data_IF_468224156876
#
_entry.id   IF_468224156876
#
_cell.length_a   1.000
_cell.length_b   1.000
_cell.length_c   1.000
_cell.angle_alpha   90.00
_cell.angle_beta   90.00
_cell.angle_gamma   90.00
#
_symmetry.space_group_name_H-M   'P 1'
#
loop_
_entity.id
_entity.type
_entity.pdbx_description
1 polymer ?
#
# COMPACT_ATOMS: atom_id res chain seq x y z
N UNK A 1 3.13 0.03 10.15
CA UNK A 1 1.61 -0.34 10.35
C UNK A 1 1.53 -1.12 11.38
N UNK A 2 0.68 0.04 12.11
CA UNK A 2 0.41 -1.20 13.42
C UNK A 2 -0.87 -2.22 13.68
N UNK A 3 -0.74 -2.55 14.64
CA UNK A 3 -1.86 -3.76 14.56
C UNK A 3 -3.14 -3.87 14.44
N UNK A 4 -3.68 -2.56 14.93
CA UNK A 4 -4.85 -2.28 14.37
C UNK A 4 -5.15 -1.52 12.86
N UNK A 5 -4.67 -1.03 12.01
CA UNK A 5 -4.50 -1.17 10.57
C UNK A 5 -4.47 -2.57 10.60
N UNK A 6 -3.51 -3.88 10.59
CA UNK A 6 -3.65 -5.05 10.64
C UNK A 6 -4.62 -5.79 10.46
N UNK A 7 -5.22 -5.77 11.69
CA UNK A 7 -6.69 -6.13 12.03
C UNK A 7 -7.77 -5.64 10.56
N UNK A 8 -7.78 -4.33 10.71
CA UNK A 8 -8.51 -3.72 9.70
C UNK A 8 -9.01 -4.64 8.16
N UNK A 9 -7.24 -3.97 8.00
CA UNK A 9 -7.31 -4.83 6.67
C UNK A 9 -7.38 -6.06 6.50
N UNK A 10 -7.36 -7.17 7.16
CA UNK A 10 -7.77 -8.36 7.52
C UNK A 10 -9.02 -8.28 7.35
N UNK A 11 -9.93 -8.10 8.30
CA UNK A 11 -11.24 -7.92 8.43
C UNK A 11 -12.08 -7.33 6.88
N UNK A 12 -11.45 -6.29 6.06
CA UNK A 12 -11.77 -5.90 5.12
C UNK A 12 -11.32 -6.91 3.51
N UNK A 13 -10.72 -7.86 3.72
CA UNK A 13 -10.20 -8.75 2.95
C UNK A 13 -10.57 -9.90 3.08
N UNK A 14 -11.33 -10.20 4.43
CA UNK A 14 -12.20 -11.35 4.66
C UNK A 14 -13.82 -10.75 4.19
N UNK A 15 -14.20 -9.67 4.48
CA UNK A 15 -15.73 -9.56 4.33
C UNK A 15 -15.81 -9.02 2.74
N UNK A 16 -15.09 -8.91 1.81
CA UNK A 16 -15.07 -8.18 0.48
C UNK A 16 -14.35 -8.85 -0.69
N UNK A 17 -13.62 -10.07 0.41
CA UNK A 17 -12.76 -10.73 -1.41
C UNK A 17 -11.34 -9.80 -1.01
N UNK A 18 -10.68 -10.78 -1.25
CA UNK A 18 -9.13 -10.04 -1.23
C UNK A 18 -8.54 -9.44 -3.00
N UNK A 19 -10.00 -9.94 -3.98
CA UNK A 19 -9.62 -9.41 -5.40
C UNK A 19 -10.60 -7.92 -5.27
N UNK A 20 -11.14 -7.53 -4.39
CA UNK A 20 -11.80 -7.09 -4.68
C UNK A 20 -11.73 -5.64 -3.70
N UNK A 21 -10.53 -5.64 -2.75
CA UNK A 21 -9.65 -4.60 -1.94
C UNK A 21 -8.34 -4.53 -2.06
N UNK A 22 -7.97 -2.86 -2.27
CA UNK A 22 -6.88 -2.54 -3.08
C UNK A 22 -6.18 -1.72 -1.85
N UNK A 23 -4.73 -1.88 -0.88
CA UNK A 23 -4.45 -0.97 -0.34
C UNK A 23 -3.58 0.17 -1.14
N UNK A 24 -3.26 1.83 -0.15
CA UNK A 24 -3.21 2.49 -0.75
C UNK A 24 -2.32 3.39 0.11
N UNK A 25 -1.04 3.01 0.03
CA UNK A 25 0.30 3.25 1.15
C UNK A 25 0.58 5.49 1.23
N UNK A 26 0.77 5.71 2.12
CA UNK A 26 1.04 7.03 1.48
C UNK A 26 2.38 7.35 3.00
N UNK A 27 3.45 6.37 2.92
CA UNK A 27 4.60 6.54 3.30
C UNK A 27 5.54 7.66 2.98
N UNK A 28 6.33 8.09 3.71
CA UNK A 28 7.49 9.11 3.18
C UNK A 28 8.65 8.86 3.13
N UNK A 29 8.52 7.24 3.71
CA UNK A 29 9.91 6.16 3.82
C UNK A 29 9.59 4.96 2.59
N UNK A 30 10.15 5.00 1.83
CA UNK A 30 10.64 3.79 1.04
C UNK A 30 10.93 2.86 1.64
N UNK A 31 12.02 2.39 2.69
CA UNK A 31 11.71 0.86 3.37
C UNK A 31 10.91 0.81 4.12
N UNK A 32 9.95 1.78 4.69
CA UNK A 32 8.90 1.86 5.76
C UNK A 32 7.87 1.64 4.69
N UNK A 33 7.81 1.82 3.24
CA UNK A 33 7.10 1.24 2.33
C UNK A 33 7.03 0.26 1.84
N UNK A 34 8.06 -0.51 1.99
CA UNK A 34 8.36 -1.63 1.48
C UNK A 34 7.82 -2.72 1.91
N UNK A 35 7.90 -2.81 3.77
CA UNK A 35 7.91 -3.27 4.86
C UNK A 35 6.08 -3.80 4.99
N UNK A 36 5.43 -2.20 4.43
CA UNK A 36 4.11 -2.24 4.64
C UNK A 36 3.41 -2.87 3.59
N UNK A 37 4.02 -2.69 2.07
CA UNK A 37 3.59 -3.42 1.16
C UNK A 37 3.59 -4.92 1.37
N UNK A 38 4.76 -5.56 1.61
CA UNK A 38 5.22 -6.95 1.90
C UNK A 38 4.02 -7.41 2.91
N UNK A 39 3.82 -6.76 4.23
CA UNK A 39 3.00 -6.80 5.30
C UNK A 39 1.44 -6.98 4.91
N UNK A 40 1.26 -6.57 3.70
CA UNK A 40 -0.13 -6.57 3.36
C UNK A 40 -0.28 -8.08 1.74
N UNK A 41 0.44 -8.06 1.70
CA UNK A 41 0.95 -8.60 0.57
C UNK A 41 1.26 -10.49 0.61
N UNK A 42 2.14 -10.15 1.43
CA UNK A 42 3.30 -11.65 1.94
C UNK A 42 2.62 -11.80 3.46
N UNK A 43 2.09 -10.98 3.85
CA UNK A 43 1.94 -11.30 5.75
C UNK A 43 3.14 -10.65 6.35
N UNK A 44 3.11 -10.14 7.49
CA UNK A 44 4.23 -9.22 8.50
C UNK A 44 5.49 -9.99 8.20
N UNK A 45 6.65 -9.41 8.15
CA UNK A 45 7.68 -10.69 7.98
C UNK A 45 8.20 -10.42 9.92
N UNK A 46 7.73 -9.33 10.59
CA UNK A 46 8.08 -9.54 11.76
C UNK A 46 7.71 -10.51 12.75
N UNK A 47 6.95 -11.47 12.13
CA UNK A 47 5.44 -12.40 12.81
C UNK A 47 5.07 -11.98 13.82
N UNK A 48 4.72 -10.73 13.92
CA UNK A 48 3.97 -10.44 14.81
C UNK A 48 2.40 -9.47 14.38
N UNK A 49 1.48 -10.08 14.95
CA UNK A 49 0.29 -9.04 14.95
C UNK A 49 -0.80 -10.52 13.60
N UNK A 50 -1.53 -9.69 13.34
CA UNK A 50 -2.92 -10.20 12.82
C UNK A 50 -2.63 -10.08 10.93
N UNK A 51 -1.62 -10.11 10.84
CA UNK A 51 -1.04 -10.37 9.33
C UNK A 51 -0.04 -11.09 9.70
N UNK A 52 0.37 -11.65 10.61
CA UNK A 52 1.51 -12.67 10.95
C UNK A 52 1.56 -14.03 9.98
N UNK A 53 2.00 -14.42 8.83
CA UNK A 53 2.32 -15.23 8.25
C UNK A 53 0.79 -15.62 7.84
N UNK A 54 -0.12 -14.47 7.26
CA UNK A 54 -1.21 -14.34 6.29
C UNK A 54 -0.81 -13.97 5.50
N UNK A 55 -0.52 -14.85 4.33
CA UNK A 55 -0.17 -13.68 2.92
C UNK A 55 -1.28 -13.50 2.33
N UNK A 56 -1.96 -12.14 2.53
CA UNK A 56 -3.32 -11.84 1.43
C UNK A 56 -3.23 -12.22 0.25
N UNK A 57 -2.18 -11.23 -0.52
CA UNK A 57 -1.97 -11.64 -1.46
C UNK A 57 -2.53 -9.84 -2.38
N UNK A 58 -2.59 -9.06 -1.33
CA UNK A 58 -3.74 -8.03 -1.48
C UNK A 58 -2.59 -6.81 -2.31
N UNK A 59 -3.31 -6.35 -3.57
CA UNK A 59 -2.97 -5.15 -4.33
C UNK A 59 -2.21 -4.22 -3.54
N UNK A 60 -1.56 -3.89 -3.56
CA UNK A 60 -1.04 -2.53 -2.66
C UNK A 60 0.34 -1.54 -4.23
N UNK A 61 -0.47 -0.06 -3.82
CA UNK A 61 -0.04 0.91 -4.32
C UNK A 61 0.67 2.20 -3.63
N UNK A 62 1.95 2.86 -3.80
CA UNK A 62 2.15 4.13 -3.24
C UNK A 62 1.08 4.99 -3.60
N UNK A 63 0.52 6.28 -3.49
CA UNK A 63 -0.55 7.33 -3.20
C UNK A 63 -0.15 7.70 -4.47
N UNK A 64 1.07 8.23 -4.79
CA UNK A 64 1.93 8.99 -6.19
C UNK A 64 2.42 8.00 -7.19
N UNK A 65 1.45 6.97 -7.08
CA UNK A 65 1.49 6.44 -8.76
C UNK A 65 0.70 7.13 -9.59
N UNK A 66 1.41 6.77 -10.71
CA UNK A 66 -0.04 7.35 -11.98
C UNK A 66 -1.31 6.63 -11.71
N UNK A 67 -1.31 5.29 -11.72
CA UNK A 67 -2.60 4.72 -11.61
C UNK A 67 -3.61 5.26 -10.41
N UNK A 68 -2.99 5.52 -9.62
CA UNK A 68 -3.58 6.14 -8.23
C UNK A 68 -3.90 7.82 -8.62
N UNK A 69 -2.97 8.14 -9.06
CA UNK A 69 -2.89 9.69 -9.39
C UNK A 69 -3.80 9.84 -10.30
N UNK A 70 -4.76 9.26 -11.13
CA UNK A 70 -5.60 9.39 -12.36
C UNK A 70 -6.69 9.09 -11.77
N UNK A 71 -6.70 8.46 -10.43
CA UNK A 71 -8.40 8.32 -9.82
C UNK A 71 -8.77 9.56 -8.93
N UNK A 72 -7.66 10.38 -8.78
CA UNK A 72 -8.06 11.57 -7.76
C UNK A 72 -8.48 12.29 -8.36
N UNK A 73 -9.41 13.32 -7.56
CA UNK A 73 -9.71 14.77 -7.61
C UNK A 73 -8.56 15.82 -8.35
N UNK A 74 -8.47 16.20 -8.99
CA UNK A 74 -7.04 17.25 -9.45
C UNK A 74 -6.93 18.38 -8.45
N UNK A 75 -8.10 18.73 -7.66
CA UNK A 75 -8.03 19.91 -7.15
C UNK A 75 -7.55 19.51 -5.57
N UNK A 76 -8.56 18.31 -4.93
CA UNK A 76 -7.42 17.93 -3.54
C UNK A 76 -6.59 17.35 -3.85
N UNK A 77 -6.12 16.98 -4.44
CA UNK A 77 -4.52 16.47 -4.47
C UNK A 77 -3.53 17.93 -5.07
N UNK A 78 -3.80 18.71 -5.94
CA UNK A 78 -3.42 19.86 -5.38
C UNK A 78 -3.12 20.81 -4.05
N UNK A 79 -4.14 20.65 -3.09
CA UNK A 79 -4.54 20.80 -1.80
C UNK A 79 -3.60 20.23 -0.96
N UNK A 80 -3.87 18.53 -1.08
CA UNK A 80 -3.25 18.04 -0.09
C UNK A 80 -2.18 17.13 -0.08
N UNK A 81 -1.86 17.38 -1.39
CA UNK A 81 -0.41 16.04 -1.84
C UNK A 81 0.46 16.61 -2.40
N UNK A 82 0.32 17.99 -3.48
CA UNK A 82 1.18 18.67 -4.48
C UNK A 82 2.73 19.06 -3.50
N UNK A 83 2.16 19.31 -2.33
CA UNK A 83 3.21 20.09 -1.35
C UNK A 83 4.64 18.67 -0.95
N UNK A 84 4.07 17.65 -0.69
CA UNK A 84 4.59 16.33 -0.68
C UNK A 84 5.38 15.94 -1.93
N UNK A 85 4.42 15.69 -2.97
CA UNK A 85 5.31 15.91 -4.54
C UNK A 85 6.43 16.28 -4.46
N UNK A 86 6.75 17.83 -4.02
CA UNK A 86 7.62 18.31 -4.41
C UNK A 86 9.02 17.95 -3.05
N UNK A 87 8.41 17.68 -2.38
CA UNK A 87 9.46 17.46 -0.98
C UNK A 87 10.32 16.52 -0.62
N UNK A 88 9.63 14.79 -1.70
CA UNK A 88 9.86 13.54 -1.36
C UNK A 88 10.47 13.24 -2.61
N UNK A 89 10.75 11.71 -3.01
CA UNK A 89 10.95 11.41 -3.94
C UNK A 89 9.97 10.44 -4.16
N UNK A 90 8.79 11.08 -4.93
CA UNK A 90 7.96 10.19 -5.59
C UNK A 90 8.52 8.59 -6.39
N UNK A 91 8.98 8.68 -6.94
CA UNK A 91 9.37 7.73 -8.32
C UNK A 91 10.00 6.71 -7.23
N UNK A 92 11.22 6.98 -6.15
CA UNK A 92 11.75 6.08 -4.93
C UNK A 92 10.47 5.11 -4.56
N UNK A 93 9.59 5.96 -3.94
CA UNK A 93 8.75 5.38 -3.07
C UNK A 93 7.92 4.34 -4.24
N UNK A 94 7.56 5.13 -5.17
CA UNK A 94 6.50 3.98 -6.00
C UNK A 94 7.25 2.92 -6.67
N UNK A 95 8.55 2.91 -6.86
CA UNK A 95 9.38 2.29 -7.43
C UNK A 95 9.35 1.07 -6.02
N UNK A 96 9.79 1.22 -5.15
CA UNK A 96 9.67 0.40 -3.74
C UNK A 96 8.28 -0.28 -3.51
N UNK A 97 7.02 0.23 -3.53
CA UNK A 97 5.98 0.01 -3.41
C UNK A 97 5.58 -1.02 -4.25
N UNK A 98 6.06 -0.37 -5.62
CA UNK A 98 5.81 -1.70 -7.14
C UNK A 98 6.88 -2.80 -7.32
N UNK A 99 7.89 -3.05 -6.56
CA UNK A 99 8.62 -3.60 -6.65
C UNK A 99 8.12 -5.25 -5.55
N UNK A 100 7.66 -5.02 -4.25
CA UNK A 100 7.05 -5.79 -3.28
C UNK A 100 5.27 -6.41 -4.00
N UNK A 101 4.42 -5.46 -5.06
CA UNK A 101 3.52 -5.87 -5.44
C UNK A 101 3.67 -6.45 -6.18
N UNK A 102 4.77 -6.70 -7.59
CA UNK A 102 5.35 -7.67 -8.46
C UNK A 102 5.39 -8.50 -8.04
N UNK A 103 6.22 -9.19 -6.90
CA UNK A 103 6.54 -10.37 -6.13
C UNK A 103 5.22 -10.91 -5.89
N UNK A 104 4.48 -10.33 -4.73
CA UNK A 104 3.54 -10.82 -4.04
C UNK A 104 1.98 -11.00 -4.24
N UNK A 105 1.66 -9.40 -4.63
CA UNK A 105 0.06 -9.57 -5.04
C UNK A 105 -0.35 -10.58 -6.22
N UNK A 106 -1.67 -10.74 -5.86
CA UNK A 106 -1.91 -11.93 -6.82
C UNK A 106 -3.03 -10.87 -7.51
N UNK A 107 -3.07 -9.63 -7.55
CA UNK A 107 -4.20 -8.78 -8.34
C UNK A 107 -3.89 -7.71 -8.46
N UNK A 108 -4.20 -6.79 -9.36
CA UNK A 108 -3.42 -5.62 -9.81
C UNK A 108 -4.86 -4.73 -10.68
N UNK A 109 -4.99 -3.37 -10.27
CA UNK A 109 -5.92 -2.59 -10.65
C UNK A 109 -5.68 -2.58 -12.35
#
# INVERSE_FOLDING_TARGET
MDLQNQQRIKDAAEKFGAENVVVILGSSDAEGAEIYAETVSNGDPTFAGPLAGAPLGLPVYHVFEQDIREECDPAEWEAQISMMEMVLDPDALAAAVKGIREQFSKHAL
#
